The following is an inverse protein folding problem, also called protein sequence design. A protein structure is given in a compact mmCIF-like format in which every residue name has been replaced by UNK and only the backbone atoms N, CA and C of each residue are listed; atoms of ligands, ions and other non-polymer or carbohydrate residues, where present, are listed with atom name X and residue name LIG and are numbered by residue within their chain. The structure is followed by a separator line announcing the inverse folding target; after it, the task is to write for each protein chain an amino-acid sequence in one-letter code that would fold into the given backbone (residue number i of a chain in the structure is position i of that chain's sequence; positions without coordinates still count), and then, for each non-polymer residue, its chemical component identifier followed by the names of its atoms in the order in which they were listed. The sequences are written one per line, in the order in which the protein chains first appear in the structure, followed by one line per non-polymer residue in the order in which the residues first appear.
data_IF_852088985790
#
_entry.id   IF_852088985790
#
_cell.length_a   1.000
_cell.length_b   1.000
_cell.length_c   1.000
_cell.angle_alpha   90.00
_cell.angle_beta   90.00
_cell.angle_gamma   90.00
#
_symmetry.space_group_name_H-M   'P 1'
#
loop_
_entity.id
_entity.type
_entity.pdbx_description
1 polymer ?
#
# COMPACT_ATOMS: atom_id res chain seq x y z
N UNK A 1 -1.43 -8.17 -18.56
CA UNK A 1 -0.53 -9.15 -17.47
C UNK A 1 -1.65 -8.89 -16.25
N UNK A 2 -2.76 -9.68 -16.11
CA UNK A 2 -3.39 -9.71 -14.79
C UNK A 2 -2.41 -10.52 -13.96
N UNK A 3 -2.02 -9.25 -12.50
CA UNK A 3 -0.93 -9.24 -11.44
C UNK A 3 -1.58 -10.25 -10.57
N UNK A 4 -0.78 -11.62 -10.74
CA UNK A 4 -1.37 -12.63 -9.57
C UNK A 4 -1.85 -12.07 -7.58
N UNK A 5 -1.18 -11.35 -7.47
CA UNK A 5 -0.82 -10.71 -6.17
C UNK A 5 -2.21 -9.37 -6.13
N UNK A 6 -3.01 -9.74 -5.32
CA UNK A 6 -4.16 -8.60 -4.76
C UNK A 6 -3.64 -6.94 -5.11
N UNK A 7 -3.81 -6.18 -4.84
CA UNK A 7 -3.29 -5.00 -4.54
C UNK A 7 -3.57 -4.29 -3.37
N UNK A 8 -4.24 -4.92 -2.38
CA UNK A 8 -3.85 -4.61 -0.92
C UNK A 8 -2.70 -5.56 -0.18
N UNK A 9 -2.07 -6.86 -0.77
CA UNK A 9 -1.41 -7.23 -0.50
C UNK A 9 0.08 -6.56 -0.94
N UNK A 10 0.25 -6.31 -2.11
CA UNK A 10 0.83 -5.41 -2.49
C UNK A 10 1.46 -4.00 -1.72
N UNK A 11 0.37 -3.31 -1.87
CA UNK A 11 -0.03 -2.30 -0.91
C UNK A 11 0.84 -2.53 0.32
N UNK A 12 0.60 -3.30 0.90
CA UNK A 12 1.10 -3.80 2.51
C UNK A 12 2.69 -3.85 2.17
N UNK A 13 3.23 -5.07 1.26
CA UNK A 13 4.50 -5.29 0.75
C UNK A 13 5.19 -3.43 0.56
N UNK A 14 4.47 -2.73 0.18
CA UNK A 14 5.11 -1.46 -0.50
C UNK A 14 5.25 -0.88 0.91
N UNK A 15 4.48 -0.71 1.82
CA UNK A 15 4.62 -0.15 2.80
C UNK A 15 5.43 -0.81 4.17
N UNK A 16 5.29 -1.99 3.73
CA UNK A 16 6.55 -2.67 4.72
C UNK A 16 8.33 -2.22 4.24
N UNK A 17 8.44 -1.53 3.24
CA UNK A 17 9.61 -1.34 2.69
C UNK A 17 10.56 0.03 3.81
N UNK A 18 8.98 0.95 3.85
CA UNK A 18 9.05 2.33 4.63
C UNK A 18 9.66 3.43 4.11
N UNK A 19 10.38 2.76 2.07
CA UNK A 19 10.35 3.83 0.97
C UNK A 19 8.94 4.73 0.85
N UNK A 20 7.97 4.40 1.22
CA UNK A 20 6.29 4.89 1.34
C UNK A 20 6.16 5.99 2.46
N UNK A 21 5.78 7.11 2.57
CA UNK A 21 5.29 7.48 3.79
C UNK A 21 3.44 8.16 3.79
N UNK A 22 2.91 7.36 2.50
CA UNK A 22 1.39 7.83 2.43
C UNK A 22 0.71 6.47 1.66
N UNK A 23 -0.41 6.40 1.99
CA UNK A 23 -1.39 5.69 1.34
C UNK A 23 -1.57 6.35 -0.37
N UNK A 24 -1.37 7.64 -0.50
CA UNK A 24 -1.41 8.12 -2.34
C UNK A 24 0.06 7.51 -3.12
N UNK A 25 0.80 7.88 -1.89
CA UNK A 25 2.56 7.35 -2.60
C UNK A 25 2.76 5.75 -3.03
N UNK A 26 1.48 5.07 -2.13
CA UNK A 26 1.08 3.80 -2.59
C UNK A 26 0.48 3.17 -4.04
N UNK A 27 -0.20 4.13 -4.07
CA UNK A 27 -1.27 3.97 -4.79
C UNK A 27 -0.84 4.80 -6.47
N UNK A 28 0.55 5.33 -6.25
CA UNK A 28 0.85 5.68 -7.57
C UNK A 28 1.97 5.03 -7.76
N UNK A 29 2.61 4.32 -6.80
CA UNK A 29 3.58 3.34 -7.60
C UNK A 29 3.02 1.67 -7.56
N UNK A 30 1.54 1.64 -7.04
CA UNK A 30 0.18 0.43 -7.74
C UNK A 30 -0.22 0.93 -9.16
N UNK A 31 -0.07 1.65 -9.29
CA UNK A 31 -0.34 2.85 -10.82
C UNK A 31 0.70 2.32 -12.13
N UNK A 32 1.96 2.78 -11.68
CA UNK A 32 3.11 2.30 -12.61
C UNK A 32 3.45 0.89 -12.43
N UNK A 33 3.03 -0.01 -11.75
CA UNK A 33 3.04 -1.31 -11.68
C UNK A 33 2.44 -1.92 -12.44
N UNK A 34 0.93 -1.00 -12.85
CA UNK A 34 -0.10 -2.31 -14.00
C UNK A 34 -1.32 -2.20 -13.02
N UNK A 35 -1.56 -1.47 -11.88
CA UNK A 35 -3.24 -2.11 -11.22
C UNK A 35 -3.70 -1.03 -11.08
N UNK A 36 -4.83 -1.27 -12.00
CA UNK A 36 -5.87 -0.40 -12.71
C UNK A 36 -6.72 -0.42 -12.15
N UNK A 37 -7.43 -1.36 -11.29
CA UNK A 37 -8.80 -1.10 -10.46
C UNK A 37 -8.50 -1.28 -9.06
N UNK A 38 -7.37 -0.21 -8.15
CA UNK A 38 -7.40 0.43 -7.38
C UNK A 38 -8.48 0.82 -6.26
N UNK A 39 -9.04 1.81 -7.33
CA UNK A 39 -10.81 2.14 -7.19
C UNK A 39 -11.61 1.65 -6.05
N UNK A 40 -11.62 0.11 -7.00
CA UNK A 40 -12.58 -0.76 -6.10
C UNK A 40 -11.51 -1.67 -5.18
N UNK A 41 -10.46 -1.86 -5.80
CA UNK A 41 -9.63 -2.74 -4.40
C UNK A 41 -9.11 -2.42 -3.25
N UNK A 42 -9.17 -0.88 -2.80
CA UNK A 42 -8.19 -0.08 -2.08
C UNK A 42 -9.39 1.41 -1.32
N UNK A 43 -10.57 0.84 -2.34
CA UNK A 43 -11.91 2.08 -1.27
C UNK A 43 -12.28 1.80 -0.05
N UNK A 44 -12.26 0.29 0.16
CA UNK A 44 -12.54 0.19 1.84
C UNK A 44 -11.95 0.82 2.91
N UNK A 45 -12.40 0.91 3.91
CA UNK A 45 -11.73 2.05 5.23
C UNK A 45 -11.09 1.10 5.77
N UNK A 46 -11.28 -0.02 5.45
CA UNK A 46 -10.40 -1.29 6.45
C UNK A 46 -9.21 -1.63 5.57
N UNK A 47 -9.30 -1.44 4.14
CA UNK A 47 -8.05 -1.34 3.03
C UNK A 47 -7.28 -0.09 3.87
N UNK A 48 -7.42 1.04 3.66
CA UNK A 48 -6.88 1.95 3.79
C UNK A 48 -5.93 2.40 5.31
N UNK A 49 -7.34 1.71 6.43
CA UNK A 49 -6.26 1.78 7.58
C UNK A 49 -5.33 0.48 8.15
N UNK A 50 -5.26 -0.60 7.17
CA UNK A 50 -4.32 -1.42 7.26
C UNK A 50 -2.94 -1.07 6.61
N UNK A 51 -3.01 -0.28 5.67
CA UNK A 51 -1.95 0.57 4.67
C UNK A 51 -1.25 1.67 6.02
N UNK A 52 -2.25 2.32 6.18
CA UNK A 52 -1.27 3.25 7.53
C UNK A 52 -0.97 2.83 8.41
N UNK A 53 -1.32 1.52 9.29
CA UNK A 53 -1.11 1.12 10.26
C UNK A 53 0.23 0.76 9.81
N UNK A 54 0.15 -0.32 8.66
CA UNK A 54 1.71 -0.72 8.56
C UNK A 54 2.98 0.34 8.33
N UNK A 55 2.61 1.30 7.73
CA UNK A 55 3.32 2.84 7.63
C UNK A 55 3.25 3.08 8.76
N UNK A 56 2.99 3.53 9.66
CA UNK A 56 3.01 3.75 11.30
C UNK A 56 3.79 2.82 11.53
N UNK A 57 3.32 1.75 12.15
CA UNK A 57 4.52 0.62 12.42
C UNK A 57 6.44 0.81 11.79
N UNK A 58 6.46 0.45 10.26
CA UNK A 58 7.23 0.97 9.82
C UNK A 58 8.41 2.20 10.44
N UNK A 59 8.11 3.43 10.39
CA UNK A 59 8.05 4.59 10.28
C UNK A 59 7.95 4.69 11.78
N UNK A 60 7.80 3.83 13.48
CA UNK A 60 8.00 3.99 14.60
C UNK A 60 9.18 3.00 14.82
N UNK A 61 9.44 2.17 14.11
CA UNK A 61 10.32 1.12 14.24
C UNK A 61 11.90 1.48 13.73
N UNK A 62 11.58 2.76 12.63
CA UNK A 62 13.20 3.27 12.45
C UNK A 62 13.37 4.40 12.84
N UNK A 63 12.63 4.88 14.72
CA UNK A 63 13.13 6.13 15.30
C UNK A 63 13.32 5.62 16.61
N UNK A 64 13.56 4.21 16.54
CA UNK A 64 14.21 2.96 17.45
C UNK A 64 15.84 2.81 17.04
#
# INVERSE_FOLDING_TARGET
MTRDTPALARALELAATGEFISVNHIRQALRREGYTSLALELSGHQANRAIIEQLHAVANERRE
#
